data_IF_232324361557
#
_entry.id   IF_232324361557
#
_cell.length_a   1.000
_cell.length_b   1.000
_cell.length_c   1.000
_cell.angle_alpha   90.00
_cell.angle_beta   90.00
_cell.angle_gamma   90.00
#
_symmetry.space_group_name_H-M   'P 1'
#
loop_
_entity.id
_entity.type
_entity.pdbx_description
1 polymer ?
#
# COMPACT_ATOMS: atom_id res chain seq x y z
N UNK A 1 16.66 9.08 17.11
CA UNK A 1 15.43 9.42 17.45
C UNK A 1 15.69 11.19 18.09
N UNK A 2 14.92 11.68 17.85
CA UNK A 2 14.93 13.28 18.38
C UNK A 2 14.67 12.99 19.92
N UNK A 3 15.86 13.66 20.83
CA UNK A 3 15.17 14.01 22.11
C UNK A 3 13.91 14.89 22.51
N UNK A 4 13.27 14.80 23.82
CA UNK A 4 12.89 16.31 23.94
C UNK A 4 12.96 17.55 23.93
N UNK A 5 14.54 17.59 23.50
CA UNK A 5 15.13 18.90 22.76
C UNK A 5 15.15 19.11 21.73
N UNK A 6 14.60 18.33 21.05
CA UNK A 6 15.12 18.22 19.37
C UNK A 6 15.94 17.81 18.86
N UNK A 7 17.00 17.50 19.78
CA UNK A 7 18.43 16.76 19.54
C UNK A 7 18.15 15.42 19.05
N UNK A 8 18.63 15.24 17.76
CA UNK A 8 18.67 13.89 17.56
C UNK A 8 19.81 12.82 17.83
N UNK A 9 19.55 12.13 18.77
CA UNK A 9 20.10 10.80 19.13
C UNK A 9 20.40 9.56 18.45
N UNK A 10 21.09 8.88 17.74
CA UNK A 10 21.75 7.57 17.40
C UNK A 10 21.34 7.02 18.00
N UNK A 11 20.17 5.98 18.43
CA UNK A 11 20.08 5.02 18.87
C UNK A 11 20.71 4.09 18.65
N UNK A 12 21.38 2.93 19.44
CA UNK A 12 22.25 1.15 19.74
C UNK A 12 21.02 0.13 19.14
N UNK A 13 19.84 0.85 19.35
CA UNK A 13 19.00 -0.64 19.20
C UNK A 13 19.11 -1.65 17.89
N UNK A 14 19.42 -2.44 17.83
CA UNK A 14 19.44 -3.10 16.33
C UNK A 14 18.33 -2.98 15.41
N UNK A 15 18.56 -2.08 14.61
CA UNK A 15 17.06 -1.86 13.48
C UNK A 15 17.79 -2.94 11.97
N UNK A 16 18.68 -3.70 12.22
CA UNK A 16 18.99 -4.67 11.04
C UNK A 16 18.32 -5.97 11.43
N UNK A 17 17.33 -6.17 10.98
CA UNK A 17 16.18 -6.95 10.13
C UNK A 17 16.28 -6.53 8.93
N UNK A 18 17.43 -7.16 8.10
CA UNK A 18 17.47 -7.25 6.67
C UNK A 18 16.38 -8.01 6.03
N UNK A 19 15.36 -8.01 5.85
CA UNK A 19 14.62 -8.04 4.86
C UNK A 19 13.85 -7.36 4.53
N UNK A 20 13.61 -7.07 3.15
CA UNK A 20 12.84 -6.30 2.86
C UNK A 20 11.59 -6.13 3.21
N UNK A 21 10.22 -5.12 3.58
CA UNK A 21 9.34 -5.35 3.61
C UNK A 21 9.09 -5.98 5.66
N UNK A 22 9.05 -6.98 6.01
CA UNK A 22 9.30 -7.79 7.39
C UNK A 22 9.84 -7.05 8.33
N UNK A 23 11.39 -6.39 8.01
CA UNK A 23 12.08 -5.89 8.65
C UNK A 23 11.90 -4.49 9.24
N UNK A 24 11.05 -4.25 8.19
CA UNK A 24 9.93 -2.45 8.90
C UNK A 24 8.97 -3.08 9.85
N UNK A 25 8.30 -3.75 10.08
CA UNK A 25 7.50 -4.22 10.71
C UNK A 25 8.19 -4.63 11.92
N UNK A 26 9.01 -5.50 12.38
CA UNK A 26 9.87 -5.89 13.01
C UNK A 26 10.89 -4.62 13.35
N UNK A 27 11.27 -4.12 13.32
CA UNK A 27 12.07 -2.33 13.34
C UNK A 27 10.65 -1.98 14.21
N UNK A 28 9.72 -1.52 13.52
CA UNK A 28 8.75 -1.01 14.32
C UNK A 28 8.04 -1.17 15.77
N UNK A 29 8.39 -2.43 15.52
CA UNK A 29 7.77 -3.52 16.98
C UNK A 29 8.52 -3.62 18.01
N UNK A 30 9.76 -3.53 17.71
CA UNK A 30 11.18 -3.58 18.66
C UNK A 30 10.99 -1.95 19.16
N UNK A 31 11.02 -0.93 18.69
CA UNK A 31 11.15 0.58 18.54
C UNK A 31 9.99 1.31 19.09
N UNK A 32 9.14 1.53 18.12
CA UNK A 32 7.67 2.19 18.45
C UNK A 32 6.68 1.92 18.44
N UNK A 33 6.15 0.92 18.76
CA UNK A 33 5.04 -0.38 19.41
C UNK A 33 5.58 -0.52 21.02
N UNK A 34 6.31 -0.59 21.34
CA UNK A 34 7.39 -1.04 22.26
C UNK A 34 7.23 0.24 23.61
N UNK A 35 7.21 1.02 22.65
CA UNK A 35 7.68 2.69 23.43
C UNK A 35 5.76 3.25 23.69
N UNK A 36 5.03 3.25 22.67
CA UNK A 36 3.96 3.69 22.44
C UNK A 36 2.84 2.79 23.24
N UNK A 37 3.32 2.03 22.66
CA UNK A 37 2.06 0.72 23.44
C UNK A 37 0.66 0.52 22.01
N UNK A 38 1.15 1.05 20.93
CA UNK A 38 0.02 0.98 19.95
C UNK A 38 0.96 1.26 18.47
N UNK A 39 0.43 0.29 17.19
CA UNK A 39 1.10 0.37 16.12
C UNK A 39 1.18 2.28 15.74
N UNK A 40 1.39 2.57 13.74
CA UNK A 40 1.39 3.89 13.28
C UNK A 40 -0.40 3.84 13.10
N UNK A 41 -0.76 5.13 13.21
CA UNK A 41 -2.04 5.54 12.46
C UNK A 41 -2.03 5.96 11.05
N UNK A 42 -1.07 6.26 10.63
CA UNK A 42 -0.83 6.67 9.67
C UNK A 42 0.42 5.65 8.53
N UNK A 43 0.23 5.79 7.59
CA UNK A 43 1.42 5.33 6.39
C UNK A 43 1.58 6.06 5.17
N UNK A 44 3.12 5.77 4.68
CA UNK A 44 3.37 6.13 3.45
C UNK A 44 3.92 5.67 2.55
N UNK A 45 3.43 4.97 1.59
CA UNK A 45 4.00 4.37 0.60
C UNK A 45 4.51 4.71 -0.49
N UNK A 46 5.69 3.74 -1.49
CA UNK A 46 5.39 4.21 -3.03
C UNK A 46 6.24 2.93 -3.43
N UNK A 47 6.10 1.67 -2.56
CA UNK A 47 6.28 0.31 -3.26
C UNK A 47 6.16 -0.83 -2.46
N UNK A 48 6.46 -2.19 -2.55
CA UNK A 48 6.41 -3.34 -2.07
C UNK A 48 7.30 -3.59 -0.85
N UNK A 49 8.38 -2.93 -0.63
CA UNK A 49 8.68 -2.57 0.61
C UNK A 49 8.22 -1.97 1.76
N UNK A 50 7.44 -1.37 1.05
CA UNK A 50 6.54 -0.52 2.98
C UNK A 50 5.19 -1.28 2.62
N UNK A 51 4.74 -2.21 1.91
CA UNK A 51 3.64 -2.58 2.02
C UNK A 51 3.06 -3.77 3.45
N UNK A 52 3.91 -4.48 3.56
CA UNK A 52 3.39 -4.79 5.20
C UNK A 52 3.40 -3.93 6.11
N UNK A 53 4.57 -2.78 6.48
CA UNK A 53 3.92 -1.87 7.48
C UNK A 53 2.77 -1.03 6.73
N UNK A 54 2.51 -0.94 5.67
CA UNK A 54 0.97 -0.15 5.63
C UNK A 54 -0.19 -0.85 5.38
N UNK A 55 -0.27 -2.12 5.89
CA UNK A 55 -1.06 -3.35 5.64
C UNK A 55 -1.68 -3.83 7.13
N UNK A 56 -0.51 -4.22 7.74
CA UNK A 56 -0.49 -5.22 8.77
C UNK A 56 -1.22 -5.22 10.37
N UNK A 57 -0.95 -3.35 10.52
CA UNK A 57 -1.10 -3.02 11.72
C UNK A 57 -2.97 -2.36 11.75
N UNK A 58 -4.00 -2.94 12.69
CA UNK A 58 -5.09 -2.52 12.74
C UNK A 58 -5.15 -1.08 13.48
N UNK A 59 -4.28 -0.31 13.48
CA UNK A 59 -4.32 1.02 14.60
C UNK A 59 -4.08 1.96 12.89
N UNK A 60 -3.86 1.55 11.69
CA UNK A 60 -3.90 2.18 11.02
C UNK A 60 -4.80 2.47 10.22
N UNK A 61 -5.07 4.16 10.66
CA UNK A 61 -6.26 4.65 9.46
C UNK A 61 -6.68 5.60 8.49
N UNK A 62 -4.67 5.99 7.94
CA UNK A 62 -4.91 6.55 6.47
C UNK A 62 -3.27 5.94 6.13
N UNK A 63 -3.48 5.65 4.49
CA UNK A 63 -2.11 5.29 3.63
C UNK A 63 -2.31 6.26 2.84
N UNK A 64 -1.33 6.90 2.34
CA UNK A 64 -1.09 7.59 1.44
C UNK A 64 -0.12 6.98 0.57
N UNK A 65 -0.74 6.05 -0.34
CA UNK A 65 0.36 5.59 -1.76
C UNK A 65 1.00 6.88 -2.81
N UNK A 66 1.91 6.99 -2.82
CA UNK A 66 2.49 7.96 -3.97
C UNK A 66 2.55 7.11 -5.15
N UNK A 67 1.51 7.31 -6.48
CA UNK A 67 1.24 6.98 -7.12
C UNK A 67 2.49 6.82 -8.43
N UNK A 68 3.57 6.16 -8.18
CA UNK A 68 4.58 5.62 -9.53
C UNK A 68 4.02 5.41 -10.88
N UNK A 69 2.53 5.01 -11.34
CA UNK A 69 1.97 4.70 -12.60
C UNK A 69 2.74 3.46 -12.96
N UNK A 70 4.13 3.02 -12.85
CA UNK A 70 4.64 1.93 -13.46
C UNK A 70 4.46 0.38 -12.53
N UNK A 71 3.82 0.53 -11.74
CA UNK A 71 3.57 -0.46 -10.68
C UNK A 71 2.46 -1.17 -11.07
N UNK A 72 3.04 -2.65 -11.48
CA UNK A 72 1.49 -3.54 -11.73
C UNK A 72 1.53 -4.49 -10.89
N UNK A 73 0.09 -5.31 -11.24
CA UNK A 73 -0.38 -5.56 -9.93
C UNK A 73 0.62 -6.98 -9.44
N UNK A 74 1.75 -7.13 -9.82
CA UNK A 74 2.85 -8.15 -9.34
C UNK A 74 3.52 -7.34 -8.36
N UNK A 75 3.18 -6.23 -8.09
CA UNK A 75 3.90 -5.17 -7.21
C UNK A 75 2.87 -5.11 -5.92
N UNK A 76 3.35 -4.36 -4.41
CA UNK A 76 2.12 -3.86 -3.64
C UNK A 76 1.74 -2.59 -4.05
N UNK A 77 2.79 -1.65 -4.50
CA UNK A 77 2.45 0.03 -4.82
C UNK A 77 1.47 -0.20 -5.89
N UNK A 78 1.07 -1.20 -6.51
CA UNK A 78 0.24 -1.52 -7.85
C UNK A 78 -1.20 -2.03 -7.35
N UNK A 79 -1.18 -2.87 -6.46
CA UNK A 79 -2.62 -3.35 -5.64
C UNK A 79 -2.86 -2.10 -4.84
N UNK A 80 -2.46 -1.23 -4.28
CA UNK A 80 -2.65 -0.48 -3.22
C UNK A 80 -2.86 0.85 -4.18
N UNK A 81 -2.60 1.20 -5.15
CA UNK A 81 -2.82 2.01 -6.64
C UNK A 81 -4.24 1.47 -6.67
N UNK A 82 -5.17 0.29 -7.01
CA UNK A 82 -5.93 0.10 -7.50
C UNK A 82 -7.06 -0.15 -6.16
N UNK A 83 -6.59 -0.64 -4.92
CA UNK A 83 -7.57 -0.59 -4.21
C UNK A 83 -8.03 0.59 -3.29
N UNK A 84 -6.85 1.91 -3.44
CA UNK A 84 -7.62 3.09 -3.07
C UNK A 84 -8.50 3.82 -4.39
N UNK A 85 -8.38 3.50 -5.42
CA UNK A 85 -9.35 4.06 -6.45
C UNK A 85 -10.48 3.18 -6.24
N UNK A 86 -10.57 1.80 -6.28
CA UNK A 86 -11.86 1.10 -5.57
C UNK A 86 -12.68 1.67 -4.51
N UNK A 87 -11.63 1.85 -3.40
CA UNK A 87 -12.52 2.39 -2.07
C UNK A 87 -12.93 3.89 -2.32
N UNK A 88 -12.46 4.52 -3.33
CA UNK A 88 -12.53 5.97 -3.20
C UNK A 88 -14.44 6.07 -3.99
N UNK A 89 -13.80 4.89 -5.23
CA UNK A 89 -15.09 5.29 -6.42
C UNK A 89 -16.53 4.23 -6.57
N UNK A 90 -16.09 3.06 -5.83
CA UNK A 90 -16.95 2.04 -5.69
C UNK A 90 -17.85 1.93 -4.45
N UNK A 91 -16.29 1.84 -3.02
CA UNK A 91 -16.71 1.94 -1.72
C UNK A 91 -17.33 2.92 -1.17
N UNK A 92 -17.10 3.86 -2.21
CA UNK A 92 -17.41 5.54 -1.59
C UNK A 92 -16.77 5.70 0.25
N UNK A 93 -15.68 5.72 -0.23
CA UNK A 93 -14.71 5.52 1.61
C UNK A 93 -14.30 7.31 1.49
N UNK A 94 -14.24 7.41 2.63
CA UNK A 94 -13.70 8.72 2.73
C UNK A 94 -12.91 8.37 4.40
N UNK A 95 -12.20 9.74 5.28
CA UNK A 95 -11.99 9.22 6.29
C UNK A 95 -13.33 8.35 7.36
N UNK A 96 -14.04 9.44 7.53
CA UNK A 96 -15.06 8.61 8.62
C UNK A 96 -15.56 7.71 8.33
N UNK A 97 -15.95 6.93 6.95
CA UNK A 97 -17.00 6.03 6.68
C UNK A 97 -15.34 4.57 6.81
N UNK A 98 -13.91 5.21 6.47
CA UNK A 98 -13.11 4.15 6.48
C UNK A 98 -13.39 3.53 7.78
N UNK A 99 -12.99 4.96 8.49
CA UNK A 99 -12.93 4.83 10.22
C UNK A 99 -13.76 3.58 11.12
N UNK A 100 -15.61 4.13 10.79
CA UNK A 100 -16.38 3.52 10.87
C UNK A 100 -16.57 2.15 11.33
N UNK A 101 -16.19 1.67 9.58
CA UNK A 101 -15.81 0.38 9.03
C UNK A 101 -14.44 -0.58 9.74
N UNK A 102 -14.16 -0.15 10.51
CA UNK A 102 -12.48 -0.60 10.60
C UNK A 102 -11.56 -0.64 10.20
N UNK A 103 -11.72 -0.13 9.10
CA UNK A 103 -10.83 -0.23 7.96
C UNK A 103 -9.70 0.71 7.75
N UNK A 104 -8.38 0.81 7.45
CA UNK A 104 -7.56 1.79 6.45
C UNK A 104 -8.52 2.67 5.17
N UNK A 105 -8.15 3.80 5.24
CA UNK A 105 -8.17 4.50 4.08
C UNK A 105 -7.29 4.70 3.47
N UNK A 106 -7.17 4.33 2.25
CA UNK A 106 -5.78 4.32 0.94
C UNK A 106 -6.18 5.45 0.48
N UNK A 107 -5.39 5.95 0.04
CA UNK A 107 -5.22 7.44 -0.65
C UNK A 107 -4.39 7.83 -2.16
N UNK A 108 -4.12 7.55 -2.94
CA UNK A 108 -3.18 7.71 -3.46
C UNK A 108 -3.31 9.24 -4.76
N UNK A 109 -1.91 8.88 -4.44
CA UNK A 109 -1.42 10.56 -4.55
C UNK A 109 -0.34 10.56 -5.95
N UNK A 110 -1.29 11.18 -6.89
CA UNK A 110 -0.04 11.22 -8.14
C UNK A 110 0.33 12.59 -8.14
N UNK A 111 1.61 12.09 -9.40
CA UNK A 111 3.06 13.37 -9.35
C UNK A 111 2.96 13.52 -10.61
N UNK A 112 3.75 14.63 -10.66
CA UNK A 112 4.53 15.05 -12.36
C UNK A 112 6.13 14.77 -11.53
N UNK A 113 6.99 14.07 -12.41
CA UNK A 113 8.03 13.62 -12.10
C UNK A 113 8.78 13.97 -12.74
N UNK A 114 8.21 15.54 -13.73
CA UNK A 114 8.74 16.47 -14.71
C UNK A 114 9.62 17.64 -13.86
N UNK A 115 10.39 18.21 -14.20
CA UNK A 115 10.80 19.88 -13.67
C UNK A 115 10.57 19.87 -12.65
N UNK A 116 10.63 20.34 -11.31
CA UNK A 116 10.79 20.21 -10.21
C UNK A 116 10.36 19.24 -9.03
N UNK A 117 9.78 18.38 -9.77
CA UNK A 117 9.04 17.02 -9.34
C UNK A 117 7.75 17.39 -8.14
N UNK A 118 6.81 17.38 -8.22
CA UNK A 118 5.78 18.12 -7.85
C UNK A 118 4.51 16.69 -7.24
N UNK A 119 3.61 17.39 -6.12
CA UNK A 119 2.12 16.39 -6.49
C UNK A 119 1.09 17.02 -7.22
N UNK A 120 0.10 16.16 -7.62
CA UNK A 120 -0.82 16.74 -8.91
C UNK A 120 -1.92 16.54 -7.94
N UNK A 121 -3.06 17.75 -8.09
CA UNK A 121 -4.34 17.25 -7.67
C UNK A 121 -5.21 16.67 -8.56
N UNK A 122 -4.42 15.40 -8.28
CA UNK A 122 -5.24 14.04 -9.18
C UNK A 122 -4.62 12.74 -8.56
N UNK A 123 -5.05 11.61 -8.51
CA UNK A 123 -4.49 10.21 -8.52
C UNK A 123 -3.68 9.69 -9.68
N UNK A 124 -3.36 10.58 -10.54
CA UNK A 124 -2.76 10.40 -12.04
C UNK A 124 -1.12 10.65 -12.05
N UNK A 125 -0.39 10.09 -12.56
CA UNK A 125 0.91 10.73 -12.79
C UNK A 125 1.52 10.91 -14.12
N UNK A 126 2.14 11.67 -13.97
CA UNK A 126 3.13 11.96 -14.74
C UNK A 126 4.76 11.65 -15.23
N UNK A 127 5.06 10.48 -16.06
CA UNK A 127 6.39 10.14 -15.64
C UNK A 127 7.21 11.17 -16.47
N UNK A 128 8.31 10.82 -15.56
CA UNK A 128 9.69 11.50 -16.05
C UNK A 128 10.09 11.41 -17.93
N UNK A 129 9.95 12.61 -18.05
CA UNK A 129 9.87 12.47 -19.53
C UNK A 129 9.07 11.79 -20.43
N UNK A 130 7.67 11.89 -19.98
CA UNK A 130 6.39 11.62 -20.76
C UNK A 130 5.36 13.08 -20.27
N UNK A 131 4.50 13.19 -21.33
CA UNK A 131 3.74 14.77 -21.24
C UNK A 131 2.39 13.63 -20.85
N UNK A 132 2.06 12.28 -21.27
CA UNK A 132 0.76 12.24 -21.12
C UNK A 132 0.52 11.28 -19.18
N UNK A 133 -0.40 11.71 -18.46
CA UNK A 133 -0.66 11.23 -17.24
C UNK A 133 -1.39 10.14 -17.47
N UNK A 134 -0.67 9.41 -16.49
CA UNK A 134 -1.32 7.41 -16.26
C UNK A 134 -1.44 7.29 -14.90
N UNK A 135 -2.91 6.38 -14.80
CA UNK A 135 -3.17 6.10 -13.54
C UNK A 135 -2.82 4.69 -13.23
N UNK A 136 -2.51 3.98 -14.04
CA UNK A 136 -2.07 2.60 -13.84
C UNK A 136 -0.71 1.99 -14.92
N UNK A 137 -0.61 1.24 -14.69
CA UNK A 137 0.67 1.04 -15.06
C UNK A 137 0.40 -0.07 -16.88
N UNK A 138 -0.73 -0.72 -16.55
CA UNK A 138 -1.14 -1.08 -17.78
C UNK A 138 -2.58 -2.12 -17.69
N UNK A 139 -3.59 -2.58 -18.59
CA UNK A 139 -4.39 -2.99 -18.52
C UNK A 139 -4.89 -4.27 -17.34
N UNK A 140 -3.82 -4.78 -17.14
CA UNK A 140 -3.89 -5.60 -15.78
C UNK A 140 -3.95 -5.21 -14.94
N UNK A 141 -3.48 -3.84 -14.43
CA UNK A 141 -4.43 -3.17 -13.22
C UNK A 141 -5.91 -3.00 -12.98
N UNK A 142 -6.01 -2.66 -14.29
CA UNK A 142 -7.69 -1.97 -14.51
C UNK A 142 -8.22 -3.65 -14.69
N UNK A 143 -8.13 -4.53 -15.06
CA UNK A 143 -8.58 -6.14 -15.27
C UNK A 143 -8.57 -6.03 -13.22
N UNK A 144 -7.21 -5.92 -12.58
CA UNK A 144 -7.57 -6.68 -11.34
C UNK A 144 -8.79 -5.42 -10.32
N UNK A 145 -8.39 -4.65 -10.63
CA UNK A 145 -9.73 -3.13 -10.66
C UNK A 145 -11.13 -4.14 -10.71
N UNK A 146 -11.18 -3.91 -11.80
CA UNK A 146 -12.82 -4.47 -12.22
C UNK A 146 -13.21 -5.42 -11.67
N UNK A 147 -12.40 -6.67 -11.30
CA UNK A 147 -12.51 -8.11 -10.47
C UNK A 147 -12.94 -7.55 -9.07
N UNK A 148 -12.35 -6.55 -8.64
CA UNK A 148 -12.80 -6.02 -7.21
C UNK A 148 -14.08 -5.51 -6.90
N UNK A 149 -14.39 -5.09 -8.27
CA UNK A 149 -16.11 -3.99 -8.47
C UNK A 149 -16.59 -5.50 -8.65
N UNK A 150 -16.82 -6.46 -9.34
CA UNK A 150 -17.44 -7.12 -9.83
C UNK A 150 -18.05 -8.49 -8.83
N UNK A 151 -16.96 -8.23 -7.70
CA UNK A 151 -17.12 -9.47 -6.52
C UNK A 151 -17.82 -8.60 -5.30
N UNK A 152 -17.36 -7.49 -5.44
CA UNK A 152 -17.85 -6.09 -4.58
C UNK A 152 -17.04 -6.66 -3.12
N UNK A 153 -15.47 -7.00 -3.06
CA UNK A 153 -14.77 -6.87 -1.90
C UNK A 153 -14.27 -6.10 -1.30
N UNK A 154 -13.90 -6.79 -0.04
CA UNK A 154 -13.83 -5.66 1.39
C UNK A 154 -12.24 -5.91 0.85
N UNK A 155 -12.10 -4.65 1.84
CA UNK A 155 -10.33 -3.91 1.55
C UNK A 155 -9.35 -5.16 2.38
N UNK A 156 -10.07 -5.98 3.00
CA UNK A 156 -9.10 -7.55 4.01
C UNK A 156 -9.47 -8.41 2.48
N UNK A 157 -10.43 -8.75 2.21
CA UNK A 157 -10.41 -9.53 0.85
C UNK A 157 -9.18 -9.07 0.04
N UNK A 158 -9.56 -7.67 -0.49
CA UNK A 158 -8.70 -7.27 -1.66
C UNK A 158 -7.11 -7.27 -1.28
N UNK A 159 -6.96 -7.12 -0.47
CA UNK A 159 -5.36 -7.21 0.27
C UNK A 159 -4.74 -8.73 0.70
N UNK A 160 -5.47 -9.08 1.55
CA UNK A 160 -5.04 -10.83 1.54
C UNK A 160 -5.37 -11.43 0.00
N UNK A 161 -5.91 -11.62 -0.68
CA UNK A 161 -6.38 -11.77 -2.24
C UNK A 161 -5.19 -11.55 -2.82
N UNK A 162 -4.57 -10.69 -3.25
CA UNK A 162 -4.00 -9.71 -4.51
C UNK A 162 -2.66 -9.50 -3.76
N UNK A 163 -2.02 -9.72 -2.38
CA UNK A 163 -0.74 -9.77 -2.35
C UNK A 163 0.00 -11.12 -2.49
N UNK A 164 -1.31 -12.26 -2.65
CA UNK A 164 0.08 -13.02 -2.67
C UNK A 164 -0.24 -14.17 -3.92
N UNK A 165 1.09 -14.53 -4.76
CA UNK A 165 1.54 -14.85 -5.69
C UNK A 165 0.49 -15.65 -6.62
N UNK A 166 0.28 -15.24 -7.68
CA UNK A 166 -0.08 -16.69 -8.38
C UNK A 166 0.06 -16.10 -10.12
N UNK A 167 -0.06 -17.53 -10.51
CA UNK A 167 1.18 -17.80 -11.83
C UNK A 167 -0.27 -17.78 -12.96
N UNK A 168 -0.17 -16.64 -13.89
CA UNK A 168 -1.05 -17.15 -15.14
C UNK A 168 -1.72 -18.28 -15.21
N UNK A 169 -1.06 -19.37 -15.58
CA UNK A 169 -1.57 -20.50 -15.79
C UNK A 169 -2.00 -21.44 -14.34
N UNK A 170 -2.19 -20.97 -13.41
CA UNK A 170 -3.15 -21.33 -12.21
C UNK A 170 -4.48 -21.43 -12.51
N UNK A 171 -4.79 -23.03 -12.20
CA UNK A 171 -6.62 -22.98 -12.13
C UNK A 171 -6.83 -22.23 -10.86
N UNK A 172 -6.47 -21.83 -9.50
CA UNK A 172 -7.61 -20.62 -8.93
C UNK A 172 -7.02 -19.45 -9.38
N UNK A 173 -6.70 -19.03 -10.39
CA UNK A 173 -6.41 -17.59 -10.96
C UNK A 173 -7.46 -17.14 -11.35
N UNK A 174 -7.47 -15.83 -10.26
CA UNK A 174 -8.73 -15.21 -10.40
C UNK A 174 -9.23 -14.35 -11.68
N UNK A 175 -7.99 -13.72 -12.26
CA UNK A 175 -7.69 -13.03 -13.47
C UNK A 175 -7.24 -13.38 -14.84
N UNK A 176 -8.05 -14.99 -14.74
CA UNK A 176 -7.77 -15.54 -16.48
C UNK A 176 -6.33 -15.10 -16.85
N UNK A 177 -4.99 -15.54 -16.87
CA UNK A 177 -4.24 -15.63 -17.55
C UNK A 177 -3.74 -14.29 -17.39
N UNK A 178 -3.56 -13.79 -16.14
CA UNK A 178 -2.96 -12.46 -14.98
C UNK A 178 -2.04 -12.94 -14.18
N UNK A 179 -0.90 -13.21 -14.51
CA UNK A 179 0.10 -13.11 -13.14
C UNK A 179 -0.13 -12.30 -11.78
N UNK A 180 -0.39 -12.12 -10.77
CA UNK A 180 -0.68 -10.98 -10.07
C UNK A 180 0.25 -11.54 -8.45
N UNK A 181 0.13 -10.36 -7.58
CA UNK A 181 0.90 -10.61 -6.16
C UNK A 181 2.65 -11.07 -6.17
N UNK A 182 2.71 -10.52 -5.11
CA UNK A 182 4.17 -10.20 -4.89
C UNK A 182 5.09 -10.95 -3.67
N UNK A 183 3.92 -11.68 -2.56
CA UNK A 183 4.25 -12.29 -1.06
C UNK A 183 4.04 -13.97 -1.65
N UNK A 184 5.16 -14.71 -1.02
CA UNK A 184 4.67 -16.20 -1.10
C UNK A 184 3.37 -16.37 0.15
N UNK A 185 4.23 -15.54 1.47
CA UNK A 185 3.50 -15.13 2.55
C UNK A 185 3.35 -14.17 3.17
N UNK A 186 2.01 -13.80 3.29
CA UNK A 186 1.46 -12.53 4.00
C UNK A 186 1.25 -12.50 5.47
N UNK A 187 1.33 -12.27 6.19
CA UNK A 187 0.47 -11.80 7.63
C UNK A 187 -0.77 -11.86 7.78
N UNK A 188 -1.36 -10.91 6.62
CA UNK A 188 -2.25 -10.61 6.54
C UNK A 188 -2.62 -9.11 6.74
N UNK A 189 -3.87 -8.34 6.58
CA UNK A 189 -4.70 -7.21 6.94
C UNK A 189 -4.79 -7.26 8.42
N UNK A 190 -4.50 -6.27 8.81
CA UNK A 190 -4.42 -5.55 10.62
C UNK A 190 -4.18 -7.01 11.14
N UNK A 191 -3.38 -7.71 10.87
CA UNK A 191 -2.57 -8.98 11.50
C UNK A 191 -1.92 -8.27 13.07
N UNK A 192 -1.39 -6.94 13.57
CA UNK A 192 -0.54 -6.66 14.37
C UNK A 192 -1.60 -5.42 15.17
N UNK A 193 -1.85 -5.66 16.17
CA UNK A 193 -2.34 -4.44 17.48
C UNK A 193 -1.78 -3.50 17.90
#
# INVERSE_FOLDING_TARGET
MSGENGAWTKDTAPTKAQTQGIGKVTALNNTLVQRYGHGPIAGFMDSVGDFNFCTEYETLKLVICFNRANRKVTDGGGLIAELAVYQRDTLGYDYAKATANGDTLYVLQGRDENGLRSFRNSNKTVRLGETEEKLFANEDNEKQLQYMIDNQMTTEQVINTFSMKTDADSKDNLLGGVKYGFFTEYGGYHNHK
#
